data_IF_869939584415
#
_entry.id   IF_869939584415
#
_cell.length_a   1.000
_cell.length_b   1.000
_cell.length_c   1.000
_cell.angle_alpha   90.00
_cell.angle_beta   90.00
_cell.angle_gamma   90.00
#
_symmetry.space_group_name_H-M   'P 1'
#
loop_
_entity.id
_entity.type
_entity.pdbx_description
1 polymer ?
#
# COMPACT_ATOMS: atom_id res chain seq x y z
N UNK A 1 30.63 10.92 40.87
CA UNK A 1 30.26 11.00 39.01
C UNK A 1 30.87 10.83 38.09
N UNK A 2 31.99 11.18 38.01
CA UNK A 2 32.99 11.23 37.05
C UNK A 2 33.35 10.07 36.50
N UNK A 3 34.01 8.62 36.91
CA UNK A 3 34.35 7.91 36.49
C UNK A 3 33.10 7.05 35.08
N UNK A 4 32.20 7.22 36.09
CA UNK A 4 30.73 6.12 35.14
C UNK A 4 30.84 6.84 33.73
N UNK A 5 30.83 8.20 32.63
CA UNK A 5 31.16 8.27 31.90
C UNK A 5 32.28 7.71 30.90
N UNK A 6 33.56 7.56 31.63
CA UNK A 6 34.79 7.21 30.57
C UNK A 6 35.09 6.00 30.23
N UNK A 7 34.21 4.94 30.52
CA UNK A 7 34.34 3.54 30.24
C UNK A 7 33.35 3.03 28.49
N UNK A 8 32.94 3.63 28.10
CA UNK A 8 31.71 3.83 27.59
C UNK A 8 32.21 2.71 25.94
N UNK A 9 32.09 1.57 25.85
CA UNK A 9 31.84 0.89 24.54
C UNK A 9 30.95 0.83 24.69
N UNK A 10 30.15 1.25 23.37
CA UNK A 10 28.85 0.75 22.56
C UNK A 10 28.47 -0.58 22.45
N UNK A 11 28.88 -1.42 22.92
CA UNK A 11 28.83 -3.03 23.25
C UNK A 11 27.62 -3.52 22.63
N UNK A 12 26.87 -3.80 21.16
CA UNK A 12 25.69 -4.17 20.19
C UNK A 12 25.59 -5.87 20.91
N UNK A 13 24.58 -5.78 21.74
CA UNK A 13 24.22 -7.43 21.83
C UNK A 13 23.70 -7.83 20.95
N UNK A 14 24.06 -9.36 20.58
CA UNK A 14 23.47 -10.10 19.36
C UNK A 14 22.71 -10.87 19.56
N UNK A 15 23.34 -11.61 20.87
CA UNK A 15 22.16 -12.86 21.27
C UNK A 15 22.45 -12.81 22.81
N UNK A 16 21.35 -13.81 23.14
CA UNK A 16 21.62 -14.10 24.77
C UNK A 16 21.45 -15.80 24.50
N UNK A 17 22.05 -16.10 25.32
CA UNK A 17 22.10 -17.64 25.57
C UNK A 17 21.99 -18.10 26.97
N UNK A 18 20.38 -18.64 27.74
CA UNK A 18 20.83 -19.27 29.19
C UNK A 18 21.24 -20.62 28.76
N UNK A 19 22.39 -21.06 30.01
CA UNK A 19 22.83 -22.92 30.11
C UNK A 19 21.91 -23.05 30.90
N UNK A 20 21.67 -24.52 31.35
CA UNK A 20 21.34 -25.35 32.60
C UNK A 20 19.85 -24.68 33.19
N UNK A 21 18.90 -24.57 31.85
CA UNK A 21 17.62 -24.02 32.59
C UNK A 21 17.01 -25.19 33.77
N UNK A 22 16.74 -24.22 34.68
CA UNK A 22 15.74 -25.42 35.42
C UNK A 22 15.08 -24.82 36.42
N UNK A 23 13.53 -25.39 36.86
CA UNK A 23 12.75 -24.75 37.34
C UNK A 23 12.99 -24.78 39.03
N UNK A 24 13.65 -25.89 39.34
CA UNK A 24 14.28 -25.96 41.01
C UNK A 24 15.80 -25.24 41.07
N UNK A 25 15.85 -25.08 42.10
CA UNK A 25 17.63 -24.86 42.58
C UNK A 25 17.90 -25.98 43.12
N UNK A 26 19.06 -26.04 42.86
CA UNK A 26 19.97 -27.76 43.33
C UNK A 26 20.20 -28.12 44.47
N UNK A 27 19.03 -27.43 45.52
CA UNK A 27 19.46 -27.95 47.17
C UNK A 27 18.29 -28.46 47.62
N UNK A 28 17.01 -28.79 46.56
CA UNK A 28 15.52 -29.39 46.55
C UNK A 28 15.74 -30.85 46.53
N UNK A 29 14.89 -31.51 46.65
CA UNK A 29 14.61 -32.93 46.60
C UNK A 29 15.19 -33.18 45.08
N UNK A 30 16.15 -34.64 45.21
CA UNK A 30 16.65 -35.05 43.88
C UNK A 30 15.78 -35.95 43.04
N UNK A 31 14.14 -36.60 43.63
CA UNK A 31 13.54 -36.94 42.94
C UNK A 31 12.64 -36.66 41.69
N UNK A 32 12.17 -35.00 42.22
CA UNK A 32 11.24 -34.47 41.30
C UNK A 32 11.96 -33.54 40.30
N UNK A 33 13.10 -33.38 40.50
CA UNK A 33 14.27 -33.18 39.81
C UNK A 33 14.31 -33.65 38.60
N UNK A 34 14.06 -35.15 38.18
CA UNK A 34 14.03 -35.67 37.53
C UNK A 34 13.28 -36.20 36.34
N UNK A 35 11.82 -36.22 37.11
CA UNK A 35 10.91 -36.88 36.41
C UNK A 35 10.20 -35.58 36.01
N UNK A 36 10.17 -34.08 36.02
CA UNK A 36 9.87 -32.59 35.34
C UNK A 36 10.93 -32.50 34.57
N UNK A 37 12.33 -32.70 34.75
CA UNK A 37 13.40 -32.43 34.08
C UNK A 37 13.85 -33.00 32.63
N UNK A 38 13.15 -33.21 31.62
CA UNK A 38 12.83 -34.18 30.57
C UNK A 38 12.07 -33.19 29.55
N UNK A 39 11.56 -32.16 30.19
CA UNK A 39 10.44 -31.44 29.47
C UNK A 39 10.43 -30.11 28.78
N UNK A 40 10.34 -29.38 27.73
CA UNK A 40 10.79 -28.55 27.19
C UNK A 40 9.90 -27.42 27.78
N UNK A 41 10.80 -26.45 28.90
CA UNK A 41 10.12 -25.45 29.59
C UNK A 41 9.53 -24.16 28.71
N UNK A 42 8.87 -23.54 27.99
CA UNK A 42 8.88 -22.36 27.16
C UNK A 42 9.37 -21.05 28.40
N UNK A 43 10.03 -20.61 27.75
CA UNK A 43 10.82 -19.19 28.47
C UNK A 43 10.82 -18.05 27.67
N UNK A 44 10.73 -17.04 28.35
CA UNK A 44 10.99 -15.24 27.55
C UNK A 44 11.77 -15.24 28.40
N UNK A 45 12.82 -14.01 28.24
CA UNK A 45 13.61 -13.12 28.99
C UNK A 45 13.18 -11.43 29.08
N UNK A 46 12.92 -11.03 29.95
CA UNK A 46 12.24 -9.58 30.22
C UNK A 46 14.36 -8.84 30.41
N UNK A 47 14.33 -7.83 29.80
CA UNK A 47 15.51 -6.38 29.89
C UNK A 47 14.75 -5.90 30.66
N UNK A 48 15.13 -5.35 31.67
CA UNK A 48 14.88 -3.95 32.44
C UNK A 48 16.27 -2.81 32.62
N UNK A 49 15.84 -1.54 32.30
CA UNK A 49 16.86 -0.53 32.93
C UNK A 49 17.31 -0.55 34.44
N UNK A 50 18.02 -0.12 35.17
CA UNK A 50 17.99 0.31 36.76
C UNK A 50 17.30 0.68 36.80
N UNK A 51 16.49 1.62 36.24
CA UNK A 51 15.50 2.37 36.76
C UNK A 51 13.99 2.08 36.60
N UNK A 52 14.00 0.28 36.35
CA UNK A 52 12.72 -0.05 36.18
C UNK A 52 12.12 -0.14 34.86
N UNK A 53 12.58 0.75 33.91
CA UNK A 53 11.37 1.02 32.79
C UNK A 53 11.87 -0.38 32.00
N UNK A 54 11.12 -1.09 31.26
CA UNK A 54 10.89 -2.44 30.68
C UNK A 54 11.77 -1.71 29.35
N UNK A 55 12.74 -2.49 28.79
CA UNK A 55 13.68 -1.86 27.04
C UNK A 55 13.02 -3.19 26.25
N UNK A 56 13.09 -3.93 27.11
CA UNK A 56 12.86 -5.10 25.80
C UNK A 56 12.29 -6.53 26.53
N UNK A 57 11.01 -7.22 25.87
CA UNK A 57 10.69 -8.58 26.13
C UNK A 57 10.94 -9.41 24.87
N UNK A 58 11.52 -10.99 24.97
CA UNK A 58 11.33 -11.84 24.20
C UNK A 58 9.90 -12.64 23.54
N UNK A 59 10.44 -12.62 22.48
CA UNK A 59 9.37 -14.13 22.28
C UNK A 59 9.82 -14.90 22.91
N UNK A 60 8.96 -16.30 23.14
CA UNK A 60 8.49 -17.28 23.95
C UNK A 60 9.21 -18.34 23.30
N UNK A 61 10.59 -19.04 23.63
CA UNK A 61 11.10 -20.07 23.43
C UNK A 61 10.95 -21.30 23.75
N UNK A 62 11.02 -22.10 23.38
CA UNK A 62 10.78 -23.67 23.56
C UNK A 62 11.93 -24.50 23.41
N UNK A 63 12.89 -24.88 24.16
CA UNK A 63 14.31 -25.22 23.48
C UNK A 63 14.59 -26.45 24.65
N UNK A 64 16.02 -27.10 24.20
CA UNK A 64 16.16 -27.85 25.09
C UNK A 64 17.27 -26.64 25.85
N UNK A 65 17.08 -27.52 27.60
CA UNK A 65 17.17 -27.62 29.04
C UNK A 65 18.46 -26.94 28.94
N UNK A 66 19.19 -27.93 27.98
CA UNK A 66 20.69 -27.30 28.68
C UNK A 66 21.43 -26.17 27.75
N UNK A 67 20.71 -25.23 26.32
CA UNK A 67 21.02 -24.14 26.04
C UNK A 67 19.80 -23.66 24.87
N UNK A 68 19.50 -22.82 25.70
CA UNK A 68 18.20 -21.60 25.17
C UNK A 68 18.50 -20.45 24.75
N UNK A 69 18.36 -19.97 23.23
CA UNK A 69 19.56 -19.11 22.45
C UNK A 69 18.23 -18.52 21.85
N UNK A 70 18.26 -16.79 22.33
CA UNK A 70 17.54 -15.87 21.92
C UNK A 70 18.36 -14.98 20.63
N UNK A 71 18.36 -14.62 19.67
CA UNK A 71 18.90 -14.16 18.93
C UNK A 71 18.40 -12.87 18.19
N UNK A 72 17.30 -12.50 18.26
CA UNK A 72 16.64 -11.56 17.50
C UNK A 72 16.33 -10.30 18.75
N UNK A 73 17.66 -10.18 18.88
CA UNK A 73 17.88 -8.21 19.75
C UNK A 73 17.16 -7.35 19.28
N UNK A 74 16.55 -6.62 19.86
CA UNK A 74 16.54 -5.12 18.81
C UNK A 74 17.61 -3.96 19.50
N UNK A 75 18.04 -3.20 18.58
CA UNK A 75 19.10 -2.17 19.06
C UNK A 75 18.88 -1.30 20.50
N UNK A 76 18.77 -2.13 21.39
CA UNK A 76 19.13 -1.11 22.40
C UNK A 76 19.28 0.45 22.44
N UNK A 77 18.59 1.51 22.63
CA UNK A 77 18.70 2.99 22.65
C UNK A 77 19.53 3.38 23.92
N UNK A 78 19.39 2.60 24.90
CA UNK A 78 19.75 3.15 25.96
C UNK A 78 21.26 3.38 26.04
N UNK A 79 22.13 4.31 27.05
CA UNK A 79 23.35 4.05 27.05
C UNK A 79 23.59 3.93 28.44
N UNK A 80 22.63 3.17 28.72
CA UNK A 80 22.51 2.07 30.13
C UNK A 80 23.84 1.05 30.81
N UNK A 81 24.90 1.37 31.54
CA UNK A 81 25.94 0.22 31.38
C UNK A 81 25.70 -0.65 32.25
N UNK A 82 24.15 -0.53 33.24
CA UNK A 82 23.44 -1.42 34.00
C UNK A 82 22.46 -1.86 33.57
N UNK A 83 22.30 -3.28 32.97
CA UNK A 83 21.41 -3.44 33.27
C UNK A 83 20.14 -4.95 33.78
N UNK A 84 18.74 -5.18 33.82
CA UNK A 84 18.86 -6.34 35.17
C UNK A 84 17.99 -7.39 34.17
N UNK A 85 18.49 -8.42 33.94
CA UNK A 85 17.96 -9.61 32.89
C UNK A 85 17.05 -10.34 33.90
N UNK A 86 15.82 -10.80 33.90
CA UNK A 86 14.77 -11.37 34.01
C UNK A 86 14.52 -12.93 33.19
N UNK A 87 14.74 -13.95 33.31
CA UNK A 87 13.93 -14.97 33.24
C UNK A 87 13.27 -15.30 33.95
N UNK A 88 11.92 -15.68 32.79
CA UNK A 88 10.76 -16.38 33.28
C UNK A 88 10.35 -17.13 32.26
N UNK A 89 9.60 -18.25 33.15
CA UNK A 89 9.65 -19.62 32.56
C UNK A 89 8.16 -19.87 33.20
N UNK A 90 7.28 -20.92 31.74
CA UNK A 90 5.85 -21.03 32.62
C UNK A 90 6.04 -22.51 33.42
N UNK A 91 5.33 -22.62 34.73
CA UNK A 91 5.48 -23.40 35.37
C UNK A 91 4.06 -24.21 34.74
N UNK A 92 4.05 -25.50 34.65
CA UNK A 92 2.82 -26.50 34.46
C UNK A 92 1.62 -26.46 35.81
N UNK A 93 0.76 -26.85 35.66
CA UNK A 93 -0.14 -26.49 36.20
C UNK A 93 0.37 -28.07 37.35
N UNK A 94 0.76 -29.20 36.77
CA UNK A 94 1.20 -30.33 37.46
C UNK A 94 2.20 -30.19 38.56
N UNK A 95 2.94 -29.09 38.13
CA UNK A 95 4.11 -29.06 39.64
C UNK A 95 3.41 -28.24 40.30
N UNK A 96 2.33 -27.22 39.89
CA UNK A 96 1.86 -26.27 40.96
C UNK A 96 0.76 -27.03 42.08
N UNK A 97 0.57 -28.28 41.19
CA UNK A 97 -0.41 -29.06 42.10
C UNK A 97 -0.15 -29.81 42.98
N UNK A 98 1.27 -29.99 42.59
CA UNK A 98 2.17 -30.98 43.89
C UNK A 98 2.36 -29.79 44.73
N UNK A 99 3.01 -28.77 44.77
CA UNK A 99 3.75 -27.73 45.72
C UNK A 99 2.37 -26.88 46.51
N UNK A 100 1.00 -26.84 46.01
CA UNK A 100 -0.01 -26.77 46.54
C UNK A 100 -1.19 -27.88 46.86
N UNK A 101 -1.03 -28.10 48.88
CA UNK A 101 -2.17 -28.83 49.25
C UNK A 101 -3.48 -28.94 49.03
N UNK A 102 -4.08 -28.31 47.97
CA UNK A 102 -5.40 -27.45 47.37
C UNK A 102 -5.77 -28.50 46.55
N UNK A 103 -6.11 -29.61 46.73
CA UNK A 103 -6.39 -30.78 45.37
C UNK A 103 -8.80 -30.16 44.85
N UNK A 104 -8.54 -28.61 45.16
CA UNK A 104 -10.05 -28.14 44.63
C UNK A 104 -10.09 -26.82 43.97
N UNK A 105 -8.63 -26.71 43.85
CA UNK A 105 -8.96 -25.58 42.40
C UNK A 105 -8.64 -25.52 41.09
N UNK A 106 -9.21 -25.19 40.24
CA UNK A 106 -8.15 -25.09 38.55
C UNK A 106 -7.02 -24.40 39.19
N UNK A 107 -5.82 -24.78 38.55
CA UNK A 107 -4.87 -24.19 38.99
C UNK A 107 -4.08 -23.41 37.81
N UNK A 108 -4.64 -23.25 36.95
CA UNK A 108 -3.87 -22.71 35.50
C UNK A 108 -2.24 -22.75 35.42
N UNK A 109 -1.58 -22.68 34.48
CA UNK A 109 -0.56 -22.64 34.00
C UNK A 109 0.25 -21.43 34.13
N UNK A 110 0.95 -21.24 35.60
CA UNK A 110 1.38 -19.99 35.49
C UNK A 110 3.14 -19.58 35.50
N UNK A 111 2.93 -18.37 34.77
CA UNK A 111 4.55 -17.69 34.28
C UNK A 111 5.51 -17.17 35.62
N UNK A 112 7.04 -17.72 35.94
CA UNK A 112 6.89 -17.53 36.93
C UNK A 112 8.57 -16.94 36.67
N UNK A 113 8.94 -15.76 37.30
CA UNK A 113 10.70 -15.64 37.37
C UNK A 113 11.29 -16.58 38.09
N UNK A 114 12.07 -16.84 36.93
CA UNK A 114 13.16 -18.09 37.39
C UNK A 114 14.17 -17.43 38.08
N UNK A 115 15.02 -16.68 37.10
CA UNK A 115 16.10 -15.93 37.49
C UNK A 115 16.19 -14.45 37.55
N UNK A 116 16.86 -13.29 38.35
CA UNK A 116 16.73 -12.22 38.01
C UNK A 116 18.39 -11.83 37.97
N UNK A 117 18.98 -11.06 37.17
CA UNK A 117 20.46 -10.87 37.44
C UNK A 117 20.60 -9.58 36.87
N UNK A 118 21.15 -8.55 37.94
CA UNK A 118 21.71 -7.21 37.52
C UNK A 118 23.33 -7.38 37.24
N UNK A 119 23.36 -7.07 35.54
CA UNK A 119 24.28 -7.27 35.05
C UNK A 119 25.05 -5.93 34.41
N UNK A 120 26.84 -5.25 34.79
CA UNK A 120 27.08 -5.02 34.54
C UNK A 120 27.75 -4.92 33.54
N UNK A 121 27.72 -4.22 32.25
CA UNK A 121 28.27 -4.77 30.42
C UNK A 121 29.84 -4.68 31.20
N UNK A 122 30.44 -3.72 31.72
CA UNK A 122 32.24 -3.07 32.02
C UNK A 122 32.44 -4.66 32.59
N UNK A 123 31.75 -5.33 33.34
CA UNK A 123 32.31 -6.29 34.09
C UNK A 123 32.20 -8.17 34.03
N UNK A 124 31.92 -8.26 32.43
CA UNK A 124 31.80 -9.46 31.95
C UNK A 124 32.95 -10.00 31.73
N UNK A 125 33.06 -11.38 31.57
CA UNK A 125 34.48 -12.30 31.84
C UNK A 125 34.29 -12.91 29.96
N UNK A 126 35.32 -12.56 29.51
CA UNK A 126 35.24 -13.53 27.98
C UNK A 126 35.05 -14.80 28.24
N UNK A 127 34.28 -15.63 27.33
CA UNK A 127 34.20 -16.86 27.07
C UNK A 127 34.35 -17.37 25.84
N UNK A 128 34.93 -18.22 25.45
CA UNK A 128 35.17 -19.11 24.04
C UNK A 128 34.41 -20.16 24.67
N UNK A 129 33.14 -20.26 23.79
CA UNK A 129 32.10 -21.19 23.60
C UNK A 129 32.21 -22.61 24.01
N UNK A 130 33.55 -23.01 22.78
CA UNK A 130 34.13 -24.44 22.10
C UNK A 130 34.92 -25.28 23.65
N UNK A 131 35.94 -23.93 24.49
CA UNK A 131 36.09 -24.29 25.21
C UNK A 131 36.10 -24.82 26.87
N UNK A 132 34.94 -24.50 27.08
CA UNK A 132 34.64 -23.87 28.70
C UNK A 132 33.16 -24.53 28.87
N UNK A 133 32.87 -25.55 29.46
CA UNK A 133 31.55 -26.06 30.11
C UNK A 133 30.75 -24.84 31.18
N UNK A 134 30.04 -24.35 31.19
CA UNK A 134 29.06 -23.51 32.32
C UNK A 134 28.38 -24.72 33.21
N UNK A 135 28.55 -24.81 34.35
CA UNK A 135 27.90 -25.51 35.26
C UNK A 135 26.99 -24.83 36.31
N UNK A 136 26.79 -23.33 35.91
CA UNK A 136 25.76 -22.57 36.93
C UNK A 136 24.03 -22.80 36.31
N UNK A 137 23.26 -22.98 36.97
CA UNK A 137 22.32 -23.20 36.38
C UNK A 137 21.94 -22.22 36.30
N UNK A 138 20.60 -21.71 35.66
CA UNK A 138 20.29 -20.36 34.47
C UNK A 138 21.10 -19.54 34.23
N UNK A 139 22.37 -19.91 33.67
CA UNK A 139 23.37 -18.86 33.72
C UNK A 139 23.24 -18.11 32.38
N UNK A 140 23.23 -17.04 32.28
CA UNK A 140 23.27 -15.82 30.93
C UNK A 140 24.72 -16.19 30.62
N UNK A 141 24.80 -16.17 28.90
CA UNK A 141 25.94 -15.51 28.41
C UNK A 141 25.29 -14.97 27.24
N UNK A 142 26.26 -14.16 27.33
CA UNK A 142 26.27 -12.77 26.19
C UNK A 142 26.97 -12.49 25.09
N UNK A 143 26.26 -13.04 24.10
CA UNK A 143 27.05 -12.84 22.56
C UNK A 143 26.99 -11.26 21.99
N UNK A 144 28.69 -10.75 22.20
CA UNK A 144 28.66 -9.24 21.94
C UNK A 144 29.01 -9.19 20.16
N UNK A 145 29.29 -8.23 19.75
CA UNK A 145 30.00 -8.29 18.27
C UNK A 145 31.55 -8.60 18.76
N UNK A 146 31.96 -8.06 19.65
CA UNK A 146 33.53 -8.54 20.03
C UNK A 146 34.01 -10.06 20.39
N UNK A 147 33.17 -10.76 20.73
CA UNK A 147 32.62 -12.23 21.53
C UNK A 147 31.90 -12.30 22.51
N UNK A 148 31.97 -13.51 22.84
CA UNK A 148 31.01 -14.02 23.81
C UNK A 148 31.20 -13.83 25.25
N UNK A 149 30.46 -13.37 26.59
CA UNK A 149 30.77 -13.03 28.01
C UNK A 149 29.65 -13.91 28.71
N UNK A 150 30.03 -13.77 29.96
CA UNK A 150 29.47 -14.35 30.85
C UNK A 150 29.58 -12.76 32.43
N UNK A 151 28.82 -13.85 33.17
CA UNK A 151 28.76 -13.01 34.69
C UNK A 151 30.22 -13.40 35.66
N UNK A 152 30.53 -12.69 35.95
CA UNK A 152 32.02 -12.96 37.03
C UNK A 152 31.94 -13.84 37.82
N UNK A 153 30.96 -14.09 38.41
CA UNK A 153 30.52 -14.83 39.83
C UNK A 153 29.99 -16.61 39.14
N UNK A 154 30.26 -17.34 37.91
CA UNK A 154 29.79 -18.15 37.50
C UNK A 154 30.84 -19.03 37.24
N UNK A 155 30.43 -20.73 38.02
CA UNK A 155 31.42 -21.78 37.85
C UNK A 155 31.55 -22.11 36.30
N UNK A 156 32.89 -21.92 35.86
CA UNK A 156 33.46 -22.29 34.96
C UNK A 156 34.67 -23.49 35.34
N UNK A 157 33.95 -24.43 33.99
CA UNK A 157 35.36 -25.65 33.98
C UNK A 157 36.03 -25.75 32.83
N UNK A 158 36.48 -25.93 32.91
CA UNK A 158 37.34 -25.98 31.44
C UNK A 158 36.83 -27.28 30.97
N UNK A 159 36.69 -27.40 29.24
CA UNK A 159 36.84 -28.75 28.56
C UNK A 159 38.55 -29.55 28.74
N UNK A 160 38.56 -30.51 29.25
CA UNK A 160 39.81 -30.98 29.02
C UNK A 160 39.48 -31.75 27.48
N UNK A 161 40.27 -31.58 26.76
CA UNK A 161 40.36 -32.49 25.40
C UNK A 161 40.15 -31.84 24.26
N UNK A 162 40.23 -30.46 23.77
CA UNK A 162 40.31 -30.25 22.04
C UNK A 162 41.43 -29.43 21.84
N UNK A 163 42.53 -29.98 21.16
CA UNK A 163 43.38 -28.80 20.55
C UNK A 163 43.27 -27.90 19.50
N UNK A 164 43.72 -26.72 19.45
CA UNK A 164 43.45 -25.56 18.39
C UNK A 164 42.57 -24.57 18.73
N UNK A 165 42.84 -24.01 20.19
CA UNK A 165 42.35 -22.26 19.92
C UNK A 165 42.85 -21.71 18.19
N UNK A 166 42.34 -21.19 17.57
CA UNK A 166 42.06 -20.35 16.89
C UNK A 166 42.66 -18.91 17.66
N UNK A 167 43.97 -18.70 17.34
CA UNK A 167 44.39 -17.07 17.86
C UNK A 167 43.73 -16.38 17.19
N UNK A 168 42.35 -15.43 17.27
CA UNK A 168 41.91 -14.43 17.55
C UNK A 168 42.73 -13.07 18.64
N UNK A 169 43.44 -12.76 17.56
CA UNK A 169 44.33 -11.45 18.34
C UNK A 169 42.76 -10.68 19.14
N UNK A 170 43.12 -11.15 20.73
CA UNK A 170 42.40 -10.12 21.51
C UNK A 170 43.50 -8.75 21.36
N UNK A 171 42.48 -7.95 20.84
CA UNK A 171 43.64 -6.38 20.86
C UNK A 171 43.43 -6.07 22.36
N UNK A 172 44.53 -5.94 22.65
CA UNK A 172 44.75 -5.21 24.23
C UNK A 172 44.26 -3.73 23.74
N UNK A 173 42.87 -3.43 23.56
CA UNK A 173 42.66 -2.50 23.14
C UNK A 173 42.72 -1.39 24.67
N UNK A 174 43.87 -0.26 24.58
CA UNK A 174 44.64 0.83 25.60
C UNK A 174 42.96 1.60 25.84
N UNK A 175 42.38 1.27 26.92
CA UNK A 175 41.28 2.55 26.76
C UNK A 175 41.45 3.71 27.49
N UNK A 176 40.85 4.66 26.47
CA UNK A 176 41.51 5.94 25.97
C UNK A 176 40.41 6.88 26.48
N UNK A 177 40.93 7.19 27.85
CA UNK A 177 39.73 8.44 29.21
C UNK A 177 40.13 9.29 28.32
N UNK A 178 38.93 9.82 27.38
CA UNK A 178 38.61 11.34 27.25
C UNK A 178 37.55 11.12 26.58
N UNK A 179 36.50 11.77 27.42
CA UNK A 179 35.77 12.61 27.46
C UNK A 179 35.88 13.79 26.62
N UNK A 180 35.96 13.65 25.43
CA UNK A 180 35.61 14.43 24.58
C UNK A 180 34.72 15.62 24.34
N UNK A 181 34.45 16.81 24.29
CA UNK A 181 33.32 18.12 24.20
C UNK A 181 32.55 17.24 23.23
N UNK A 182 32.93 16.69 21.72
CA UNK A 182 32.59 16.39 20.48
C UNK A 182 31.75 15.14 20.87
N UNK A 183 32.02 14.40 21.72
CA UNK A 183 31.05 13.08 21.96
C UNK A 183 29.93 13.67 22.64
N UNK A 184 29.78 14.33 23.89
CA UNK A 184 28.87 14.49 24.52
C UNK A 184 28.06 15.64 23.77
N UNK A 185 28.29 16.39 22.69
CA UNK A 185 27.94 17.23 21.42
C UNK A 185 27.02 16.30 21.26
N UNK A 186 27.47 15.38 20.16
CA UNK A 186 26.86 14.22 19.85
C UNK A 186 25.68 13.56 20.06
N UNK A 187 26.19 13.07 21.86
CA UNK A 187 24.82 12.60 22.26
C UNK A 187 23.59 13.79 22.25
N UNK A 188 23.81 14.57 23.17
CA UNK A 188 22.70 15.66 23.07
C UNK A 188 22.22 15.98 21.54
N UNK A 189 22.88 16.02 21.04
CA UNK A 189 22.35 16.30 18.89
C UNK A 189 21.40 15.35 18.82
N UNK A 190 21.61 13.80 19.23
CA UNK A 190 21.30 13.10 19.12
C UNK A 190 19.70 12.77 20.19
N UNK A 191 19.68 12.75 21.44
CA UNK A 191 18.95 13.23 22.21
C UNK A 191 18.06 14.55 21.66
N UNK A 192 18.09 15.26 21.21
CA UNK A 192 17.41 16.57 20.40
C UNK A 192 16.97 15.62 18.92
N UNK A 193 17.17 15.46 18.10
CA UNK A 193 17.06 14.06 17.39
C UNK A 193 15.46 13.54 17.78
N UNK A 194 15.91 12.92 18.71
CA UNK A 194 14.76 11.67 18.92
C UNK A 194 13.74 12.53 19.57
N UNK A 195 13.68 14.19 20.27
CA UNK A 195 12.84 14.51 21.01
C UNK A 195 12.32 14.70 19.35
N UNK A 196 12.55 15.61 18.24
CA UNK A 196 12.17 15.86 17.42
C UNK A 196 10.95 14.74 16.47
N UNK A 197 11.73 13.84 16.53
CA UNK A 197 10.75 12.42 15.88
C UNK A 197 10.15 11.88 17.21
N UNK A 198 9.94 12.57 18.27
CA UNK A 198 8.79 12.13 19.18
C UNK A 198 7.45 13.40 18.90
N UNK A 199 8.20 14.85 18.82
CA UNK A 199 7.19 15.88 18.21
C UNK A 199 6.82 15.29 16.74
N UNK A 200 7.27 14.96 15.43
CA UNK A 200 6.89 14.73 14.71
C UNK A 200 5.36 13.77 15.00
N UNK A 201 5.96 12.71 15.38
CA UNK A 201 5.13 11.57 15.80
C UNK A 201 3.61 12.19 16.27
N UNK A 202 3.75 12.96 17.90
CA UNK A 202 2.70 13.62 18.01
C UNK A 202 2.10 14.85 16.63
N UNK A 203 2.69 15.00 15.92
CA UNK A 203 2.00 15.99 14.91
C UNK A 203 1.26 14.96 13.82
N UNK A 204 1.96 13.68 13.44
CA UNK A 204 1.25 12.90 12.39
C UNK A 204 -0.15 12.26 13.64
N UNK A 205 -0.19 12.20 15.01
CA UNK A 205 -0.81 11.33 15.72
C UNK A 205 -2.19 12.60 15.64
N UNK A 206 -1.92 13.86 15.83
CA UNK A 206 -2.63 15.17 15.45
C UNK A 206 -3.40 15.23 14.31
N UNK A 207 -2.74 15.11 12.77
CA UNK A 207 -3.54 14.78 11.89
C UNK A 207 -4.31 13.59 11.97
N UNK A 208 -4.08 11.94 11.91
CA UNK A 208 -4.77 11.53 11.92
C UNK A 208 -5.82 12.04 12.90
N UNK A 209 -5.84 12.14 14.06
CA UNK A 209 -7.05 12.36 14.89
C UNK A 209 -7.94 13.59 13.76
N UNK A 210 -7.53 14.88 13.49
CA UNK A 210 -8.04 15.56 12.80
C UNK A 210 -9.26 15.12 11.24
N UNK A 211 -8.25 14.31 11.10
CA UNK A 211 -9.00 13.27 9.72
C UNK A 211 -10.13 12.51 10.23
N UNK A 212 -10.21 11.95 11.01
CA UNK A 212 -10.92 11.04 12.15
C UNK A 212 -11.90 12.08 12.36
N UNK A 213 -12.12 13.11 12.63
CA UNK A 213 -13.44 14.27 13.17
C UNK A 213 -13.91 14.38 12.17
N UNK A 214 -13.18 14.49 10.91
CA UNK A 214 -13.83 15.46 9.40
C UNK A 214 -14.80 14.84 8.88
N UNK A 215 -14.40 13.43 8.68
CA UNK A 215 -15.56 12.19 8.15
C UNK A 215 -16.62 11.42 8.72
N UNK A 216 -17.04 11.85 9.79
CA UNK A 216 -18.15 11.51 10.40
C UNK A 216 -19.76 10.84 9.49
N UNK A 217 -19.21 9.47 9.32
CA UNK A 217 -20.69 8.85 8.79
C UNK A 217 -21.69 9.06 7.63
N UNK A 218 -20.64 9.99 6.86
CA UNK A 218 -20.92 10.04 5.45
C UNK A 218 -21.04 9.26 4.77
N UNK A 219 -19.95 8.02 4.50
CA UNK A 219 -19.64 7.36 3.74
C UNK A 219 -20.89 6.00 3.95
N UNK A 220 -21.31 5.93 5.63
CA UNK A 220 -21.96 5.25 5.93
C UNK A 220 -23.44 5.55 5.86
N UNK A 221 -23.86 7.15 5.70
CA UNK A 221 -25.18 7.19 5.14
C UNK A 221 -25.48 7.10 4.07
N UNK A 222 -23.91 6.96 2.78
CA UNK A 222 -24.23 6.66 1.40
C UNK A 222 -24.61 5.23 1.27
N UNK A 223 -23.53 4.25 1.97
CA UNK A 223 -24.08 2.56 1.54
C UNK A 223 -25.31 2.78 2.43
N UNK A 224 -25.83 2.90 3.45
CA UNK A 224 -27.53 2.36 3.76
C UNK A 224 -28.45 3.32 2.78
N UNK A 225 -28.27 4.10 1.91
CA UNK A 225 -29.24 5.14 0.62
C UNK A 225 -28.85 3.98 -0.56
N UNK A 226 -27.55 3.23 -0.78
CA UNK A 226 -27.06 2.16 -1.77
C UNK A 226 -28.39 0.67 -1.30
N UNK A 227 -28.22 0.56 -0.24
CA UNK A 227 -28.69 -0.62 -0.03
C UNK A 227 -30.69 -0.75 0.07
N UNK A 228 -31.04 1.05 0.49
CA UNK A 228 -32.55 1.20 0.11
C UNK A 228 -32.54 1.13 -0.73
N UNK A 229 -31.41 1.93 -1.95
CA UNK A 229 -32.21 0.99 -3.33
C UNK A 229 -32.00 0.31 -3.88
N UNK A 230 -30.99 -0.90 -3.38
CA UNK A 230 -31.54 -2.20 -3.90
C UNK A 230 -32.80 -2.71 -3.14
N UNK A 231 -32.91 -2.40 -1.74
CA UNK A 231 -34.50 -2.83 -1.82
C UNK A 231 -35.31 -2.73 -2.59
N UNK A 232 -35.33 -1.35 -3.08
CA UNK A 232 -36.71 -1.02 -4.11
C UNK A 232 -36.39 -1.64 -5.26
N UNK A 233 -35.34 -1.53 -5.85
CA UNK A 233 -35.07 -2.69 -6.98
C UNK A 233 -35.46 -4.15 -6.80
N UNK A 234 -35.34 -4.31 -5.64
CA UNK A 234 -36.04 -5.90 -5.33
C UNK A 234 -37.46 -6.15 -5.15
N UNK A 235 -37.93 -5.20 -4.84
CA UNK A 235 -39.29 -4.79 -4.99
C UNK A 235 -39.82 -4.51 -6.19
N UNK A 236 -39.59 -3.77 -6.77
CA UNK A 236 -39.49 -3.64 -8.29
C UNK A 236 -39.77 -5.24 -9.03
N UNK A 237 -38.78 -5.28 -9.00
CA UNK A 237 -38.26 -6.89 -9.78
C UNK A 237 -39.26 -8.17 -9.02
N UNK A 238 -39.79 -7.83 -7.87
CA UNK A 238 -40.78 -8.66 -7.43
C UNK A 238 -42.51 -8.67 -8.27
N UNK A 239 -43.05 -7.27 -7.95
CA UNK A 239 -44.14 -6.38 -8.76
C UNK A 239 -43.69 -7.34 -9.53
N UNK A 240 -42.89 -6.87 -10.78
CA UNK A 240 -42.81 -7.55 -12.12
C UNK A 240 -42.77 -9.05 -12.04
N UNK A 241 -42.54 -9.55 -11.63
CA UNK A 241 -42.55 -11.11 -11.73
C UNK A 241 -44.49 -11.58 -11.22
N UNK A 242 -44.52 -10.80 -10.06
CA UNK A 242 -45.68 -11.19 -9.46
C UNK A 242 -47.20 -10.68 -10.99
N UNK A 243 -46.50 -9.88 -11.59
CA UNK A 243 -47.53 -9.02 -13.01
C UNK A 243 -47.44 -10.28 -13.90
N UNK A 244 -45.79 -10.41 -14.29
CA UNK A 244 -46.12 -11.56 -15.15
C UNK A 244 -46.87 -13.08 -14.72
N UNK A 245 -46.73 -13.32 -13.27
CA UNK A 245 -47.61 -14.82 -13.11
C UNK A 245 -48.93 -14.09 -13.00
N UNK A 246 -49.47 -13.13 -12.96
CA UNK A 246 -50.71 -12.87 -12.87
C UNK A 246 -51.24 -12.56 -14.52
N UNK A 247 -49.96 -12.30 -15.56
CA UNK A 247 -50.71 -12.40 -16.72
C UNK A 247 -50.51 -13.71 -17.29
N UNK A 248 -49.80 -14.52 -16.62
CA UNK A 248 -49.44 -15.93 -17.23
C UNK A 248 -50.98 -16.91 -16.90
N UNK A 249 -51.25 -16.58 -15.29
CA UNK A 249 -52.72 -17.31 -15.21
C UNK A 249 -53.90 -16.21 -15.88
N UNK A 250 -54.02 -15.38 -16.40
CA UNK A 250 -55.08 -14.43 -16.97
C UNK A 250 -55.55 -15.32 -18.07
N UNK A 251 -54.16 -15.22 -18.98
CA UNK A 251 -53.39 -16.37 -20.27
C UNK A 251 -54.09 -17.48 -19.97
N UNK A 252 -53.77 -18.34 -18.97
CA UNK A 252 -54.48 -19.63 -18.87
C UNK A 252 -55.80 -19.80 -19.02
N UNK A 253 -56.64 -18.48 -17.82
CA UNK A 253 -57.73 -18.49 -17.89
C UNK A 253 -58.31 -17.89 -19.47
N UNK A 254 -57.64 -17.10 -20.07
CA UNK A 254 -58.32 -16.70 -21.44
C UNK A 254 -58.14 -17.88 -22.62
N UNK A 255 -56.94 -18.78 -22.43
CA UNK A 255 -56.29 -20.08 -23.20
C UNK A 255 -58.00 -21.07 -23.69
N UNK A 256 -58.16 -21.62 -22.27
CA UNK A 256 -59.36 -22.25 -21.75
C UNK A 256 -60.52 -21.58 -22.24
N UNK A 257 -61.20 -19.98 -22.41
CA UNK A 257 -61.94 -19.47 -23.11
C UNK A 257 -62.06 -19.14 -24.71
N UNK A 258 -60.37 -19.32 -25.26
CA UNK A 258 -59.73 -18.82 -26.54
C UNK A 258 -59.94 -20.06 -27.83
N UNK A 259 -59.95 -21.63 -26.65
CA UNK A 259 -60.13 -22.58 -27.48
C UNK A 259 -61.84 -22.73 -27.84
N UNK A 260 -62.63 -22.36 -27.14
CA UNK A 260 -63.84 -22.18 -27.44
C UNK A 260 -64.49 -21.19 -28.43
N UNK A 261 -63.72 -19.88 -28.91
CA UNK A 261 -64.14 -18.99 -29.38
C UNK A 261 -63.39 -18.76 -30.66
N UNK A 262 -61.99 -19.78 -30.62
CA UNK A 262 -61.14 -19.74 -31.95
C UNK A 262 -61.88 -20.15 -33.15
N UNK A 263 -63.46 -20.60 -33.48
CA UNK A 263 -64.54 -21.02 -34.79
C UNK A 263 -64.28 -19.78 -35.25
N UNK A 264 -64.73 -18.36 -34.29
CA UNK A 264 -65.64 -17.36 -34.55
C UNK A 264 -64.72 -16.00 -34.79
N UNK A 265 -63.53 -15.68 -34.78
CA UNK A 265 -63.45 -14.58 -34.59
C UNK A 265 -61.67 -14.66 -35.70
N UNK A 266 -62.01 -15.41 -36.68
CA UNK A 266 -60.63 -14.57 -37.72
C UNK A 266 -60.89 -13.43 -38.03
N UNK A 267 -60.37 -12.56 -38.20
CA UNK A 267 -60.59 -11.01 -39.02
C UNK A 267 -60.78 -9.88 -37.96
N UNK A 268 -59.82 -9.41 -36.66
CA UNK A 268 -60.07 -7.81 -36.42
C UNK A 268 -59.05 -7.53 -36.75
N UNK A 269 -58.79 -6.36 -37.36
CA UNK A 269 -57.90 -5.34 -37.23
C UNK A 269 -57.71 -4.13 -36.30
N UNK A 270 -57.22 -4.65 -34.94
CA UNK A 270 -56.48 -3.90 -33.75
C UNK A 270 -55.16 -4.13 -33.93
N UNK A 271 -54.30 -5.16 -34.40
CA UNK A 271 -52.96 -5.34 -34.33
C UNK A 271 -52.02 -4.26 -34.97
N UNK A 272 -52.73 -3.65 -35.74
CA UNK A 272 -51.78 -2.49 -36.72
C UNK A 272 -51.82 -1.55 -36.11
N UNK A 273 -52.98 -1.02 -34.97
CA UNK A 273 -52.82 0.36 -34.30
C UNK A 273 -51.60 0.75 -33.81
N UNK A 274 -51.05 -0.93 -32.69
CA UNK A 274 -49.87 -0.95 -31.53
C UNK A 274 -48.93 -0.75 -32.68
N UNK A 275 -48.49 -1.42 -34.13
CA UNK A 275 -47.81 -1.04 -34.68
C UNK A 275 -47.41 0.62 -35.17
N UNK A 276 -48.31 0.84 -35.70
CA UNK A 276 -48.36 2.67 -35.56
C UNK A 276 -47.83 3.36 -34.89
N UNK A 277 -48.21 3.08 -33.22
CA UNK A 277 -47.73 4.04 -32.34
C UNK A 277 -46.21 3.75 -32.02
N UNK A 278 -45.76 2.54 -32.32
CA UNK A 278 -44.61 2.18 -32.18
C UNK A 278 -43.49 2.87 -33.30
N UNK A 279 -44.05 2.54 -34.42
CA UNK A 279 -43.55 3.27 -35.55
C UNK A 279 -43.53 5.10 -35.52
N UNK A 280 -44.72 5.41 -34.85
CA UNK A 280 -44.69 6.64 -34.86
C UNK A 280 -43.64 7.46 -33.71
N UNK A 281 -43.02 6.74 -32.53
CA UNK A 281 -42.43 6.40 -31.29
C UNK A 281 -40.92 6.49 -32.37
N UNK A 282 -40.68 5.53 -33.21
CA UNK A 282 -39.72 5.48 -33.78
C UNK A 282 -39.15 6.29 -34.72
N UNK A 283 -40.37 6.87 -35.43
CA UNK A 283 -40.09 8.48 -36.62
C UNK A 283 -39.77 9.27 -35.61
N UNK A 284 -40.48 9.57 -34.42
CA UNK A 284 -39.99 11.05 -33.62
C UNK A 284 -38.91 10.77 -33.26
N UNK A 285 -38.19 9.63 -32.78
CA UNK A 285 -37.10 9.18 -32.58
C UNK A 285 -35.65 9.60 -33.65
N UNK A 286 -35.88 9.11 -34.66
CA UNK A 286 -35.39 8.72 -36.13
C UNK A 286 -35.34 10.72 -35.82
N UNK A 287 -36.49 11.17 -36.00
CA UNK A 287 -36.37 12.80 -36.17
C UNK A 287 -35.92 13.56 -35.73
N UNK A 288 -35.59 13.31 -34.12
CA UNK A 288 -35.11 14.07 -32.94
C UNK A 288 -33.51 13.83 -33.29
N UNK A 289 -32.83 12.33 -33.35
CA UNK A 289 -31.73 11.84 -33.66
C UNK A 289 -30.97 12.89 -34.70
N UNK A 290 -31.82 13.02 -35.97
CA UNK A 290 -31.55 13.81 -37.35
C UNK A 290 -31.41 15.14 -37.04
N UNK A 291 -32.19 15.62 -36.26
CA UNK A 291 -31.90 16.86 -35.49
C UNK A 291 -30.67 17.54 -34.96
N UNK A 292 -30.66 16.45 -34.24
CA UNK A 292 -29.37 16.59 -33.37
C UNK A 292 -28.36 16.24 -34.14
N UNK A 293 -28.20 15.72 -35.00
CA UNK A 293 -27.33 15.02 -35.53
C UNK A 293 -26.59 16.58 -36.85
N UNK A 294 -27.35 17.06 -36.98
CA UNK A 294 -27.75 18.61 -37.97
C UNK A 294 -27.22 19.34 -37.30
N UNK A 295 -27.22 19.33 -35.57
CA UNK A 295 -27.08 20.47 -34.93
C UNK A 295 -25.56 19.95 -34.87
N UNK A 296 -25.26 18.89 -34.39
CA UNK A 296 -23.60 18.39 -34.03
C UNK A 296 -22.50 18.47 -35.07
N UNK A 297 -23.52 19.02 -36.71
CA UNK A 297 -22.69 18.93 -37.81
C UNK A 297 -22.68 20.53 -37.96
N UNK A 298 -23.22 21.47 -37.79
CA UNK A 298 -23.22 22.82 -37.85
C UNK A 298 -22.43 23.61 -36.49
N UNK A 299 -21.93 22.70 -35.56
CA UNK A 299 -21.51 22.80 -34.42
C UNK A 299 -19.85 22.72 -34.58
N UNK A 300 -19.51 21.53 -35.23
CA UNK A 300 -18.76 21.18 -35.86
C UNK A 300 -18.16 22.19 -37.22
N UNK A 301 -18.81 22.45 -37.67
CA UNK A 301 -18.56 23.06 -38.70
C UNK A 301 -18.34 24.72 -38.49
N UNK A 302 -19.02 25.28 -37.38
CA UNK A 302 -18.67 26.28 -36.70
C UNK A 302 -17.38 26.14 -36.05
N UNK A 303 -16.51 25.31 -35.40
CA UNK A 303 -15.18 24.92 -34.94
C UNK A 303 -14.61 24.80 -35.70
N UNK A 304 -14.39 24.42 -36.77
CA UNK A 304 -13.94 24.38 -38.15
C UNK A 304 -13.63 25.64 -38.44
N UNK A 305 -14.51 25.95 -38.71
CA UNK A 305 -13.96 27.75 -39.15
C UNK A 305 -12.89 28.77 -38.08
N UNK A 306 -13.69 28.38 -36.61
CA UNK A 306 -12.91 29.19 -35.68
C UNK A 306 -11.14 28.65 -35.85
N UNK A 307 -11.03 27.84 -35.61
CA UNK A 307 -9.74 26.81 -36.21
C UNK A 307 -9.51 27.36 -37.54
N UNK A 308 -10.16 27.51 -38.38
CA UNK A 308 -9.32 27.37 -39.60
C UNK A 308 -8.41 28.79 -40.03
N UNK A 309 -8.13 29.84 -39.01
CA UNK A 309 -7.36 30.57 -39.08
C UNK A 309 -6.08 30.24 -38.27
N UNK A 310 -6.01 28.96 -37.92
CA UNK A 310 -4.71 28.27 -36.62
C UNK A 310 -4.30 27.42 -38.08
N UNK A 311 -3.49 27.33 -38.03
CA UNK A 311 -2.54 26.63 -38.78
C UNK A 311 -2.60 25.04 -38.58
N UNK A 312 -3.65 24.52 -37.79
CA UNK A 312 -3.88 23.08 -37.74
C UNK A 312 -4.62 22.59 -38.72
N UNK A 313 -5.09 22.99 -40.02
CA UNK A 313 -5.71 22.28 -40.91
C UNK A 313 -4.44 23.00 -42.10
N UNK A 314 -3.51 23.05 -42.05
CA UNK A 314 -2.40 22.91 -43.44
C UNK A 314 -2.24 22.05 -43.75
N UNK A 315 -2.09 21.46 -45.10
CA UNK A 315 -2.01 20.52 -45.78
C UNK A 315 -0.45 19.62 -45.80
N UNK A 316 0.48 20.77 -45.30
CA UNK A 316 1.58 20.72 -45.31
C UNK A 316 2.25 20.21 -43.93
N UNK A 317 1.59 21.01 -43.12
CA UNK A 317 2.01 21.05 -41.47
C UNK A 317 0.91 20.50 -40.81
N UNK A 318 -0.13 20.58 -40.98
CA UNK A 318 -1.42 20.40 -40.14
C UNK A 318 -1.16 19.34 -39.29
N UNK A 319 -1.78 19.20 -38.50
CA UNK A 319 -2.47 18.01 -37.83
C UNK A 319 -4.10 17.09 -37.71
N UNK A 320 -4.31 18.03 -38.75
CA UNK A 320 -6.16 17.45 -39.06
C UNK A 320 -6.04 18.08 -40.46
N UNK A 321 -6.85 17.12 -41.20
CA UNK A 321 -6.80 17.07 -42.97
C UNK A 321 -8.15 16.22 -43.43
N UNK A 322 -8.80 17.26 -44.38
CA UNK A 322 -9.91 16.17 -44.79
C UNK A 322 -9.28 15.57 -46.25
N UNK A 323 -9.66 14.86 -45.89
CA UNK A 323 -9.77 13.71 -47.72
C UNK A 323 -10.64 14.10 -48.78
N UNK A 324 -9.94 13.90 -50.01
CA UNK A 324 -10.33 14.16 -51.13
C UNK A 324 -12.06 13.58 -51.10
N UNK A 325 -12.76 14.21 -52.34
CA UNK A 325 -14.19 14.08 -51.83
C UNK A 325 -14.66 12.65 -53.00
N UNK A 326 -15.55 11.90 -52.10
CA UNK A 326 -16.71 11.34 -53.05
C UNK A 326 -17.85 11.60 -52.80
N UNK A 327 -18.65 12.55 -51.81
CA UNK A 327 -19.88 12.78 -51.52
C UNK A 327 -19.29 13.94 -50.64
N UNK A 328 -20.45 15.15 -51.23
CA UNK A 328 -20.75 16.79 -50.46
C UNK A 328 -21.32 16.94 -48.83
N UNK A 329 -21.79 15.77 -48.72
CA UNK A 329 -22.54 16.00 -47.66
C UNK A 329 -21.46 15.00 -46.11
N UNK A 330 -21.01 14.32 -46.06
CA UNK A 330 -20.10 13.76 -45.24
C UNK A 330 -19.04 14.16 -44.52
N UNK A 331 -18.96 15.61 -43.77
CA UNK A 331 -17.79 16.37 -42.97
C UNK A 331 -17.06 15.57 -41.99
N UNK A 332 -18.30 14.42 -41.31
CA UNK A 332 -17.41 13.54 -40.47
C UNK A 332 -16.46 12.46 -40.72
N UNK A 333 -17.22 11.88 -42.06
CA UNK A 333 -16.62 10.83 -42.99
C UNK A 333 -15.17 11.30 -43.31
N UNK A 334 -14.46 12.91 -43.54
CA UNK A 334 -13.46 13.63 -44.17
C UNK A 334 -12.61 14.00 -43.41
N UNK A 335 -12.75 14.16 -42.14
CA UNK A 335 -12.42 14.53 -40.74
C UNK A 335 -10.96 13.56 -40.28
N UNK A 336 -10.10 13.73 -40.89
CA UNK A 336 -8.82 12.89 -40.18
C UNK A 336 -7.92 13.45 -39.49
N UNK A 337 -7.51 12.89 -38.26
CA UNK A 337 -6.90 13.14 -37.50
C UNK A 337 -4.85 12.32 -38.02
N UNK A 338 -4.19 13.30 -37.33
CA UNK A 338 -3.32 12.59 -37.66
C UNK A 338 -2.44 12.43 -35.99
N UNK A 339 -1.81 11.16 -35.62
CA UNK A 339 -1.53 10.78 -34.27
C UNK A 339 -0.03 11.80 -34.33
N UNK A 340 0.40 11.98 -33.63
CA UNK A 340 1.59 12.61 -33.00
C UNK A 340 3.01 11.94 -33.23
N UNK A 341 3.80 12.02 -34.11
CA UNK A 341 5.23 11.32 -34.04
C UNK A 341 6.51 11.94 -33.53
N UNK A 342 6.78 11.73 -31.98
CA UNK A 342 7.93 11.75 -31.36
C UNK A 342 8.60 12.53 -31.73
N UNK A 343 10.06 11.49 -32.79
CA UNK A 343 10.60 12.18 -33.50
C UNK A 343 10.76 13.31 -34.28
N UNK A 344 9.65 13.42 -34.91
CA UNK A 344 9.27 14.61 -35.82
C UNK A 344 9.53 15.85 -34.94
N UNK A 345 8.35 16.04 -33.89
CA UNK A 345 8.29 16.74 -33.20
C UNK A 345 9.38 17.30 -32.17
N UNK A 346 10.47 16.31 -31.53
CA UNK A 346 11.78 16.86 -31.30
C UNK A 346 12.33 17.38 -31.65
N UNK A 347 13.00 16.53 -33.31
CA UNK A 347 13.28 18.01 -34.31
C UNK A 347 12.93 18.73 -34.41
N UNK A 348 11.31 19.04 -34.40
CA UNK A 348 10.96 20.61 -34.97
C UNK A 348 10.88 21.50 -33.77
N UNK A 349 11.14 20.78 -32.41
CA UNK A 349 11.33 21.77 -31.20
C UNK A 349 12.59 22.37 -30.66
N UNK A 350 13.50 21.37 -31.18
CA UNK A 350 15.12 21.56 -31.05
C UNK A 350 15.86 22.70 -32.12
N UNK A 351 15.20 22.99 -33.27
CA UNK A 351 15.69 24.19 -34.18
C UNK A 351 16.01 24.99 -33.95
N UNK A 352 14.46 25.60 -33.32
CA UNK A 352 14.88 27.54 -32.75
C UNK A 352 13.83 27.64 -31.50
N UNK A 353 13.98 28.49 -30.32
CA UNK A 353 13.17 28.65 -29.65
C UNK A 353 11.70 29.17 -30.03
N UNK A 354 11.71 29.94 -31.09
CA UNK A 354 10.56 29.92 -32.00
C UNK A 354 9.63 29.39 -32.54
N UNK A 355 10.62 28.57 -33.02
CA UNK A 355 9.73 27.25 -33.61
C UNK A 355 8.97 26.22 -32.93
N UNK A 356 9.54 26.17 -31.24
CA UNK A 356 9.29 25.43 -30.01
C UNK A 356 8.00 26.25 -29.68
N UNK A 357 8.12 27.33 -29.48
CA UNK A 357 7.00 27.90 -28.97
C UNK A 357 5.16 28.05 -30.32
N UNK A 358 5.98 27.79 -31.52
CA UNK A 358 4.73 27.57 -32.57
C UNK A 358 4.49 26.42 -31.96
N UNK A 359 5.09 25.16 -32.26
CA UNK A 359 4.82 23.38 -32.13
C UNK A 359 3.98 23.63 -30.67
N UNK A 360 4.74 24.05 -29.69
CA UNK A 360 3.86 24.41 -27.72
C UNK A 360 2.48 25.08 -28.66
N UNK A 361 2.10 26.06 -29.30
CA UNK A 361 0.53 26.36 -29.29
C UNK A 361 -0.36 25.29 -29.99
N UNK A 362 0.47 25.02 -31.63
CA UNK A 362 -0.37 24.14 -32.42
C UNK A 362 -0.45 22.63 -31.69
N UNK A 363 0.28 22.14 -30.72
CA UNK A 363 0.13 21.20 -29.84
C UNK A 363 -1.48 21.84 -28.96
N UNK A 364 -1.72 22.78 -28.14
CA UNK A 364 -2.06 23.52 -27.01
C UNK A 364 -3.43 23.72 -28.04
N UNK A 365 -3.72 24.22 -29.61
CA UNK A 365 -4.59 24.34 -30.57
C UNK A 365 -5.09 23.01 -30.81
N UNK A 366 -4.62 21.98 -30.85
CA UNK A 366 -4.79 20.13 -31.43
C UNK A 366 -5.46 19.66 -30.21
N UNK A 367 -5.29 19.75 -28.97
CA UNK A 367 -5.64 19.27 -27.98
C UNK A 367 -7.08 20.04 -27.84
N UNK A 368 -7.00 21.70 -27.90
CA UNK A 368 -8.71 22.09 -27.59
C UNK A 368 -9.14 21.66 -28.67
N UNK A 369 -8.82 21.62 -30.25
CA UNK A 369 -9.60 20.90 -30.77
C UNK A 369 -10.17 19.46 -30.26
N UNK A 370 -9.29 18.43 -30.36
CA UNK A 370 -9.64 17.26 -29.83
C UNK A 370 -10.90 17.27 -28.73
N UNK A 371 -10.61 18.29 -27.91
CA UNK A 371 -11.18 18.46 -26.81
C UNK A 371 -13.02 18.63 -27.31
N UNK A 372 -12.62 19.84 -27.53
CA UNK A 372 -14.36 20.89 -27.79
C UNK A 372 -14.89 19.35 -29.00
N UNK A 373 -14.29 18.73 -29.86
CA UNK A 373 -14.72 18.05 -30.83
C UNK A 373 -15.60 16.84 -30.21
N UNK A 374 -14.89 15.93 -29.64
CA UNK A 374 -14.93 14.77 -28.63
C UNK A 374 -16.23 15.10 -27.74
N UNK A 375 -15.97 15.79 -26.52
CA UNK A 375 -16.71 16.01 -25.27
C UNK A 375 -18.26 16.95 -25.11
N UNK A 376 -17.88 17.60 -26.04
CA UNK A 376 -18.76 18.98 -26.67
C UNK A 376 -19.80 18.22 -27.42
N UNK A 377 -18.71 18.45 -28.47
CA UNK A 377 -20.15 17.79 -29.60
C UNK A 377 -20.69 16.99 -30.30
N UNK A 378 -19.21 15.48 -29.37
CA UNK A 378 -20.03 14.19 -29.77
C UNK A 378 -20.35 13.68 -28.42
N UNK A 379 -20.05 14.58 -27.42
CA UNK A 379 -20.61 13.61 -26.19
C UNK A 379 -19.56 12.46 -25.65
N UNK A 380 -18.35 11.96 -26.60
CA UNK A 380 -17.79 10.94 -26.82
C UNK A 380 -16.33 10.77 -25.07
N UNK A 381 -16.67 9.79 -24.72
CA UNK A 381 -15.69 9.45 -23.52
C UNK A 381 -13.95 9.48 -24.01
N UNK A 382 -13.04 9.79 -23.64
CA UNK A 382 -11.89 9.55 -24.33
C UNK A 382 -11.34 9.19 -22.76
N UNK A 383 -10.09 8.47 -23.40
CA UNK A 383 -9.31 7.24 -22.11
C UNK A 383 -8.43 8.16 -21.13
N UNK A 384 -7.95 9.68 -21.66
CA UNK A 384 -7.22 10.53 -20.60
C UNK A 384 -8.31 11.62 -20.63
N UNK A 385 -7.62 13.02 -19.62
CA UNK A 385 -8.23 13.52 -19.59
C UNK A 385 -7.57 14.93 -20.21
N UNK A 386 -8.15 15.33 -21.39
CA UNK A 386 -7.36 17.00 -21.70
C UNK A 386 -7.70 18.07 -20.97
N UNK A 387 -6.43 18.62 -20.36
CA UNK A 387 -6.80 19.92 -20.29
C UNK A 387 -5.88 21.02 -21.10
N UNK A 388 -6.87 21.77 -21.34
CA UNK A 388 -5.97 22.92 -22.29
C UNK A 388 -5.92 24.17 -21.48
N UNK A 389 -4.37 24.80 -21.67
CA UNK A 389 -3.97 25.60 -20.66
C UNK A 389 -3.12 26.90 -21.91
N UNK A 390 -3.31 26.82 -22.98
CA UNK A 390 -2.59 27.48 -24.42
C UNK A 390 -1.81 26.07 -24.36
N UNK A 391 -0.58 27.27 -24.91
CA UNK A 391 0.68 26.82 -25.10
C UNK A 391 1.48 25.63 -23.96
N UNK A 392 1.17 26.03 -22.84
CA UNK A 392 1.16 24.71 -21.83
C UNK A 392 0.38 23.67 -21.05
N UNK A 393 -0.39 23.23 -22.07
CA UNK A 393 -1.54 22.40 -21.97
C UNK A 393 -0.87 20.95 -21.34
N UNK A 394 -1.99 20.25 -20.72
CA UNK A 394 -1.25 18.96 -19.64
C UNK A 394 -2.86 18.19 -20.01
N UNK A 395 -2.35 16.62 -19.83
CA UNK A 395 -2.85 15.79 -19.88
C UNK A 395 -3.34 14.81 -18.50
N UNK A 396 -3.91 14.79 -17.80
CA UNK A 396 -4.43 13.90 -16.29
C UNK A 396 -3.83 14.67 -15.54
N UNK A 397 -3.94 16.34 -15.23
CA UNK A 397 -3.28 17.41 -14.67
C UNK A 397 -1.68 16.89 -14.45
N UNK A 398 -1.16 15.84 -14.80
CA UNK A 398 0.15 15.51 -14.33
C UNK A 398 1.29 15.25 -16.00
N UNK A 399 0.70 15.06 -17.12
CA UNK A 399 1.60 15.10 -18.27
C UNK A 399 1.95 16.03 -18.93
N UNK A 400 2.75 16.94 -19.40
CA UNK A 400 2.85 18.10 -20.10
C UNK A 400 2.92 18.03 -21.68
N UNK A 401 2.22 18.42 -22.05
CA UNK A 401 1.91 18.27 -23.64
C UNK A 401 2.93 19.38 -24.38
N UNK A 402 4.14 19.91 -23.97
CA UNK A 402 4.54 20.97 -24.44
C UNK A 402 5.97 20.94 -24.35
N UNK A 403 6.94 21.32 -25.16
CA UNK A 403 8.70 21.83 -25.14
C UNK A 403 9.15 22.11 -24.29
N UNK A 404 9.94 22.47 -23.05
CA UNK A 404 10.99 23.18 -22.29
C UNK A 404 11.95 24.42 -22.93
N UNK A 405 12.25 25.37 -22.09
CA UNK A 405 13.72 25.51 -22.89
C UNK A 405 15.09 24.74 -22.11
N UNK A 406 14.60 23.99 -21.07
CA UNK A 406 15.75 23.12 -20.78
C UNK A 406 14.95 21.84 -20.34
N UNK A 407 15.11 20.63 -21.45
CA UNK A 407 14.74 19.42 -21.11
C UNK A 407 15.51 18.90 -20.25
N UNK A 408 15.04 18.39 -18.53
CA UNK A 408 15.71 17.44 -17.81
C UNK A 408 15.25 16.24 -18.24
N UNK A 409 15.98 15.60 -18.46
CA UNK A 409 15.41 13.81 -18.48
C UNK A 409 13.85 13.34 -18.19
N UNK A 410 13.67 13.68 -16.98
CA UNK A 410 12.06 13.77 -16.70
C UNK A 410 11.83 14.11 -16.95
N UNK A 411 11.30 15.56 -18.02
CA UNK A 411 10.29 16.62 -18.49
C UNK A 411 10.12 15.49 -19.93
N UNK A 412 11.34 15.26 -20.57
CA UNK A 412 11.21 14.31 -21.98
C UNK A 412 10.22 13.19 -21.28
N UNK A 413 10.68 12.68 -20.57
CA UNK A 413 10.05 11.34 -20.27
C UNK A 413 8.65 11.43 -20.05
N UNK A 414 8.30 12.40 -19.63
CA UNK A 414 6.76 12.61 -19.26
C UNK A 414 5.87 13.19 -20.64
N UNK A 415 6.94 14.30 -21.39
CA UNK A 415 6.42 14.60 -22.73
C UNK A 415 6.21 13.40 -23.65
N UNK A 416 6.76 12.68 -23.32
CA UNK A 416 6.68 10.87 -24.35
C UNK A 416 5.58 10.12 -24.17
N UNK A 417 5.18 10.28 -22.74
CA UNK A 417 3.82 9.72 -22.12
C UNK A 417 2.93 10.59 -22.73
N UNK A 418 2.91 11.59 -22.32
CA UNK A 418 1.97 12.52 -22.76
C UNK A 418 1.61 12.68 -24.14
N UNK A 419 2.43 12.20 -25.18
CA UNK A 419 2.01 12.43 -27.04
C UNK A 419 1.60 11.09 -26.66
N UNK A 420 2.05 9.62 -26.04
CA UNK A 420 1.41 8.61 -26.19
C UNK A 420 0.03 8.45 -25.95
N UNK A 421 -0.55 9.03 -24.74
CA UNK A 421 -1.72 9.04 -24.00
C UNK A 421 -2.61 10.08 -24.90
N UNK A 422 -2.25 11.41 -25.46
CA UNK A 422 -2.70 12.09 -26.78
C UNK A 422 -3.26 11.08 -27.94
N UNK A 423 -2.31 10.38 -28.55
CA UNK A 423 -2.51 9.40 -29.44
C UNK A 423 -3.34 8.56 -29.17
N UNK A 424 -3.45 7.67 -27.90
CA UNK A 424 -4.50 6.98 -28.09
C UNK A 424 -5.59 7.78 -27.46
N UNK A 425 -6.26 8.95 -27.10
CA UNK A 425 -7.36 9.86 -27.52
C UNK A 425 -7.60 10.10 -28.88
N UNK A 426 -6.58 10.27 -29.79
CA UNK A 426 -6.51 10.50 -30.89
C UNK A 426 -7.36 9.24 -31.45
N UNK A 427 -7.05 7.74 -31.37
CA UNK A 427 -6.85 6.32 -31.84
C UNK A 427 -9.04 6.10 -31.24
N UNK A 428 -9.02 6.45 -30.04
CA UNK A 428 -10.29 6.53 -29.52
C UNK A 428 -11.04 7.13 -30.83
N UNK A 429 -10.92 8.64 -30.77
CA UNK A 429 -11.70 8.87 -31.30
C UNK A 429 -12.45 9.18 -32.38
N UNK A 430 -10.92 8.71 -33.15
CA UNK A 430 -11.38 8.02 -34.59
C UNK A 430 -11.55 7.03 -35.00
N UNK A 431 -11.92 5.98 -34.17
CA UNK A 431 -12.76 4.40 -34.37
C UNK A 431 -14.36 5.05 -33.49
N UNK A 432 -14.53 6.33 -32.79
CA UNK A 432 -15.98 6.48 -32.51
C UNK A 432 -16.47 7.35 -33.92
N UNK A 433 -15.88 8.27 -34.47
CA UNK A 433 -15.96 8.95 -35.39
C UNK A 433 -16.44 7.76 -37.06
N UNK A 434 -15.43 6.92 -37.11
CA UNK A 434 -15.30 5.49 -38.13
C UNK A 434 -16.79 5.04 -37.83
N UNK A 435 -17.36 4.57 -36.43
CA UNK A 435 -18.55 4.02 -35.62
C UNK A 435 -19.97 4.77 -36.15
N UNK A 436 -19.54 6.20 -36.56
CA UNK A 436 -20.67 7.38 -36.28
C UNK A 436 -21.37 7.21 -37.58
N UNK A 437 -22.42 6.43 -37.99
CA UNK A 437 -22.60 6.35 -39.04
C UNK A 437 -23.73 7.74 -39.41
N UNK A 438 -23.88 8.47 -39.87
CA UNK A 438 -25.19 9.97 -39.59
C UNK A 438 -26.49 9.01 -40.56
N UNK A 439 -27.51 8.89 -40.17
CA UNK A 439 -28.63 8.45 -40.55
C UNK A 439 -28.95 9.36 -42.36
#
# INVERSE_FOLDING_TARGET
MKRFLLSRRQRHLRMICFHNISLFRANGDSKLIKEYGDGFIPCFFILESIRGELLYVSEVQSGSLRKLSFQELPKLTGASTMIVLKLVGLVPSDILCTISSDKNGIIDDKWCVLCTYTIDLNKLQPINEDTVLITGTNAPVLDLIDGSYTLAAEKIKPLKGLVSSHKRNISQVKIKFSLAYSSLLKLNKLLEYSSQVHEEINEISSKIEDDFLSLKNQNHWYMRTVQKSIETLEKEALQRKKSKKNIEMAQLESNDTINHSKTELSLMSQDESINDDYGSIYSRFVQIKDRLDQLRFKKLYQLIGIFHSTDLFNSDRGYIYFEKPSSVNDVINRLKLKPLNIEILLRQAGESTKHREYVNSQLGYYLLFLHLTAIQIFKAPLPYRLMYYGSTSVIDSQYPLYFTDQMISKHQAKLIKAIHYFNADILQFKQILENYRPT
#
